data_IF_920152838764
#
_entry.id   IF_920152838764
#
_cell.length_a   1.000
_cell.length_b   1.000
_cell.length_c   1.000
_cell.angle_alpha   90.00
_cell.angle_beta   90.00
_cell.angle_gamma   90.00
#
_symmetry.space_group_name_H-M   'P 1'
#
loop_
_entity.id
_entity.type
_entity.pdbx_description
1 polymer ?
#
# COMPACT_ATOMS: atom_id res chain seq x y z
N UNK A 1 17.27 -21.00 37.01
CA UNK A 1 17.15 -19.40 36.18
C UNK A 1 17.37 -19.70 34.73
N UNK A 2 17.13 -20.02 33.87
CA UNK A 2 17.13 -20.64 32.67
C UNK A 2 17.82 -19.56 31.74
N UNK A 3 18.84 -19.55 31.17
CA UNK A 3 19.54 -18.61 30.38
C UNK A 3 18.70 -18.91 28.76
N UNK A 4 17.75 -17.71 28.80
CA UNK A 4 16.91 -17.66 27.63
C UNK A 4 18.47 -17.07 26.77
N UNK A 5 18.98 -18.64 25.94
CA UNK A 5 20.13 -17.57 24.78
C UNK A 5 19.65 -16.97 23.71
N UNK A 6 19.48 -15.74 23.98
CA UNK A 6 18.72 -14.67 22.47
C UNK A 6 19.65 -14.89 21.70
N UNK A 7 20.12 -16.04 21.05
CA UNK A 7 20.37 -16.09 19.65
C UNK A 7 19.78 -15.35 18.54
N UNK A 8 20.08 -14.11 18.13
CA UNK A 8 20.02 -13.07 17.48
C UNK A 8 20.81 -13.05 16.21
N UNK A 9 21.67 -14.37 16.10
CA UNK A 9 22.62 -14.49 14.94
C UNK A 9 21.86 -14.59 13.59
N UNK A 10 22.27 -14.52 12.52
CA UNK A 10 21.70 -14.43 11.25
C UNK A 10 21.85 -15.99 10.81
N UNK A 11 21.22 -16.58 10.31
CA UNK A 11 21.38 -17.42 9.26
C UNK A 11 22.68 -18.07 8.89
N UNK A 12 23.72 -18.79 9.34
CA UNK A 12 25.10 -19.11 8.90
C UNK A 12 25.53 -19.10 6.97
N UNK A 13 24.09 -19.96 6.84
CA UNK A 13 24.44 -19.93 5.09
C UNK A 13 24.28 -18.44 4.32
N UNK A 14 23.36 -17.75 4.96
CA UNK A 14 23.36 -16.15 4.28
C UNK A 14 24.30 -15.34 4.55
N UNK A 15 25.59 -15.51 5.57
CA UNK A 15 26.19 -14.90 6.09
C UNK A 15 27.46 -15.04 4.86
N UNK A 16 27.61 -16.67 4.74
CA UNK A 16 28.28 -17.12 3.84
C UNK A 16 28.57 -16.71 2.31
N UNK A 17 27.05 -16.53 1.92
CA UNK A 17 26.71 -16.00 0.82
C UNK A 17 26.83 -14.58 0.14
N UNK A 18 26.83 -14.09 1.77
CA UNK A 18 26.49 -12.20 1.64
C UNK A 18 28.03 -11.63 0.76
N UNK A 19 29.25 -12.06 0.84
CA UNK A 19 30.33 -11.03 0.13
C UNK A 19 29.97 -11.86 -1.83
N UNK A 20 29.20 -13.20 -1.78
CA UNK A 20 28.98 -13.47 -3.52
C UNK A 20 28.45 -12.75 -3.67
N UNK A 21 26.64 -12.10 -3.10
CA UNK A 21 25.73 -11.73 -3.25
C UNK A 21 26.39 -9.97 -3.35
N UNK A 22 27.07 -9.44 -2.79
CA UNK A 22 27.39 -7.75 -2.73
C UNK A 22 28.70 -7.55 -4.28
N UNK A 23 29.46 -8.87 -3.98
CA UNK A 23 30.32 -8.79 -5.67
C UNK A 23 29.56 -8.65 -6.82
N UNK A 24 28.80 -10.21 -6.71
CA UNK A 24 28.74 -10.69 -8.29
C UNK A 24 26.91 -10.02 -8.38
N UNK A 25 26.26 -9.22 -7.70
CA UNK A 25 25.36 -9.14 -8.47
C UNK A 25 25.00 -8.15 -9.34
N UNK A 26 24.85 -8.43 -10.63
CA UNK A 26 24.73 -7.53 -11.91
C UNK A 26 24.09 -5.92 -11.58
N UNK A 27 24.15 -5.09 -12.41
CA UNK A 27 24.14 -3.44 -11.89
C UNK A 27 22.17 -3.29 -12.22
N UNK A 28 22.10 -4.15 -13.35
CA UNK A 28 21.41 -4.69 -14.48
C UNK A 28 19.53 -4.87 -13.60
N UNK A 29 20.69 -6.01 -12.61
CA UNK A 29 18.63 -6.43 -11.80
C UNK A 29 18.71 -5.16 -10.88
N UNK A 30 19.35 -4.99 -10.43
CA UNK A 30 18.84 -3.47 -9.77
C UNK A 30 18.44 -2.29 -10.56
N UNK A 31 18.81 -1.52 -11.56
CA UNK A 31 17.49 -1.44 -12.89
C UNK A 31 16.52 -1.97 -13.15
N UNK A 32 16.89 -3.27 -13.34
CA UNK A 32 14.98 -3.81 -13.61
C UNK A 32 14.25 -3.68 -12.53
N UNK A 33 14.18 -3.98 -11.09
CA UNK A 33 13.93 -4.05 -10.00
C UNK A 33 13.27 -2.60 -10.21
N UNK A 34 14.10 -1.28 -9.86
CA UNK A 34 13.77 0.11 -9.82
C UNK A 34 12.86 0.19 -11.17
N UNK A 35 12.89 0.00 -12.18
CA UNK A 35 11.73 0.28 -13.19
C UNK A 35 10.38 -0.44 -12.85
N UNK A 36 10.51 -1.44 -12.76
CA UNK A 36 8.80 -2.02 -11.90
C UNK A 36 8.31 -1.47 -10.68
N UNK A 37 9.37 -0.83 -10.31
CA UNK A 37 8.78 -0.03 -8.60
C UNK A 37 8.64 0.90 -9.18
N UNK A 38 9.07 1.46 -9.83
CA UNK A 38 8.70 3.01 -10.86
C UNK A 38 7.38 3.06 -11.52
N UNK A 39 7.32 2.10 -12.52
CA UNK A 39 5.50 1.82 -12.63
C UNK A 39 4.53 1.21 -11.87
N UNK A 40 5.24 0.71 -11.00
CA UNK A 40 3.93 0.41 -9.95
C UNK A 40 3.62 1.65 -9.36
N UNK A 41 4.62 2.86 -8.91
CA UNK A 41 4.34 4.17 -8.05
C UNK A 41 3.67 4.85 -9.20
N UNK A 42 4.00 4.61 -10.41
CA UNK A 42 3.38 5.20 -11.04
C UNK A 42 1.66 5.41 -11.64
N UNK A 43 1.31 4.15 -11.78
CA UNK A 43 -0.31 3.45 -12.06
C UNK A 43 -0.30 3.72 -10.21
N UNK A 44 -0.24 3.50 -9.38
CA UNK A 44 -0.73 3.49 -8.38
C UNK A 44 -1.50 5.08 -7.75
N UNK A 45 0.10 6.41 -7.74
CA UNK A 45 -0.39 7.58 -7.74
C UNK A 45 -1.52 8.08 -8.74
N UNK A 46 -1.14 7.97 -10.03
CA UNK A 46 -2.52 7.83 -11.43
C UNK A 46 -3.78 7.98 -10.85
N UNK A 47 -3.97 6.07 -10.46
CA UNK A 47 -5.26 5.91 -10.23
C UNK A 47 -5.74 6.58 -9.30
N UNK A 48 -4.95 6.70 -8.18
CA UNK A 48 -5.73 7.15 -6.58
C UNK A 48 -6.10 8.90 -7.45
N UNK A 49 -5.79 9.57 -8.21
CA UNK A 49 -6.63 10.58 -8.32
C UNK A 49 -8.15 10.73 -9.15
N UNK A 50 -8.31 9.31 -9.45
CA UNK A 50 -9.49 8.93 -9.41
C UNK A 50 -11.09 8.44 -8.35
N UNK A 51 -10.33 8.93 -7.02
CA UNK A 51 -10.89 8.09 -6.14
C UNK A 51 -11.52 9.34 -5.27
N UNK A 52 -12.14 9.53 -5.00
CA UNK A 52 -12.81 10.81 -4.35
C UNK A 52 -12.35 10.57 -2.95
N UNK A 53 -12.28 10.17 -2.27
CA UNK A 53 -12.03 9.78 -1.08
C UNK A 53 -10.20 9.19 -0.67
N UNK A 54 -9.50 9.65 -1.85
CA UNK A 54 -8.33 9.30 -1.30
C UNK A 54 -7.69 10.58 -1.93
N UNK A 55 -6.24 10.88 -0.79
CA UNK A 55 -5.47 11.72 -1.61
C UNK A 55 -3.76 11.10 -1.41
N UNK A 56 -3.12 11.08 -2.42
CA UNK A 56 -1.94 11.06 -2.23
C UNK A 56 -1.14 12.22 -2.65
N UNK A 57 -0.69 13.03 -2.29
CA UNK A 57 0.01 14.28 -2.16
C UNK A 57 1.38 13.76 -2.77
N UNK A 58 2.37 13.31 -3.03
CA UNK A 58 3.26 12.97 -3.39
C UNK A 58 3.59 11.87 -3.91
N UNK A 59 3.62 11.60 -5.35
CA UNK A 59 4.44 10.68 -6.14
C UNK A 59 5.75 9.69 -5.18
N UNK A 60 5.75 8.21 -4.88
CA UNK A 60 6.54 7.75 -4.27
C UNK A 60 7.77 7.66 -5.41
N UNK A 61 8.82 8.33 -4.42
CA UNK A 61 10.00 8.72 -4.99
C UNK A 61 11.30 7.06 -4.77
N UNK A 62 10.82 6.07 -3.90
CA UNK A 62 11.31 5.13 -3.34
C UNK A 62 10.64 4.33 -2.47
N UNK A 63 11.29 3.24 -1.76
CA UNK A 63 10.65 2.25 -1.30
C UNK A 63 9.75 0.96 -1.62
N UNK A 64 8.87 0.47 -1.30
CA UNK A 64 7.79 -0.39 -1.64
C UNK A 64 6.26 0.29 -1.69
N UNK A 65 6.27 1.24 -0.90
CA UNK A 65 4.92 1.66 -0.05
C UNK A 65 4.57 2.74 -0.20
N UNK A 66 3.15 3.07 -0.36
CA UNK A 66 2.90 4.69 -0.86
C UNK A 66 1.97 5.14 0.28
N UNK A 67 1.62 5.66 1.31
CA UNK A 67 1.19 6.67 1.88
C UNK A 67 -0.43 7.44 1.26
N UNK A 68 -1.52 6.77 1.57
CA UNK A 68 -2.39 7.40 0.53
C UNK A 68 -3.43 7.96 1.86
N UNK A 69 -3.92 9.20 2.09
CA UNK A 69 -4.85 9.49 2.49
C UNK A 69 -6.29 9.34 2.63
N UNK A 70 -6.93 8.76 3.47
CA UNK A 70 -8.22 8.39 3.55
C UNK A 70 -9.21 9.48 3.89
N UNK A 71 -9.94 10.27 3.02
CA UNK A 71 -11.22 10.83 3.73
C UNK A 71 -12.50 9.58 3.82
N UNK A 72 -13.09 9.61 5.34
CA UNK A 72 -13.72 8.78 5.52
C UNK A 72 -15.10 9.67 5.82
N UNK A 73 -14.76 11.06 5.93
CA UNK A 73 -15.53 11.81 5.90
C UNK A 73 -16.90 11.81 4.86
N UNK A 74 -16.05 11.00 3.53
CA UNK A 74 -16.86 11.03 2.11
C UNK A 74 -17.34 9.52 2.03
N UNK A 75 -17.09 8.95 3.40
CA UNK A 75 -17.44 7.13 3.10
C UNK A 75 -18.93 6.61 4.30
N UNK A 76 -19.98 6.31 4.02
CA UNK A 76 -21.18 5.51 4.31
C UNK A 76 -20.38 4.88 5.87
N UNK A 77 -20.79 4.50 6.67
CA UNK A 77 -20.54 3.25 7.82
C UNK A 77 -19.17 3.34 7.52
N UNK A 78 -18.15 4.58 7.25
CA UNK A 78 -16.99 4.22 7.39
C UNK A 78 -16.60 5.12 8.23
N UNK A 79 -15.85 4.80 9.54
CA UNK A 79 -15.56 6.01 10.47
C UNK A 79 -13.89 6.21 10.46
N UNK A 80 -12.95 5.40 10.21
CA UNK A 80 -12.02 5.43 9.92
C UNK A 80 -10.98 4.28 9.39
N UNK A 81 -9.69 4.73 9.38
CA UNK A 81 -8.69 3.57 8.39
C UNK A 81 -9.00 2.37 8.72
N UNK A 82 -9.27 1.93 9.82
CA UNK A 82 -9.19 0.27 10.49
C UNK A 82 -10.42 -0.61 10.00
N UNK A 83 -11.38 0.91 9.96
CA UNK A 83 -12.62 -0.37 9.47
C UNK A 83 -12.95 0.16 8.15
N UNK A 84 -12.03 0.72 7.35
CA UNK A 84 -12.23 1.01 5.99
C UNK A 84 -11.40 -0.16 5.29
N UNK A 85 -9.89 -0.67 6.17
CA UNK A 85 -9.28 -2.14 5.65
C UNK A 85 -10.18 -3.01 5.89
N UNK A 86 -10.78 -3.12 7.36
CA UNK A 86 -11.26 -4.49 7.55
C UNK A 86 -12.55 -4.82 6.33
N UNK A 87 -13.61 -3.67 6.03
CA UNK A 87 -14.77 -3.71 5.48
C UNK A 87 -13.85 -4.18 4.36
N UNK A 88 -13.08 -3.52 3.33
CA UNK A 88 -12.33 -3.81 2.14
C UNK A 88 -12.16 -5.02 1.55
N UNK A 89 -11.27 -5.84 2.99
CA UNK A 89 -11.00 -7.29 3.34
C UNK A 89 -12.15 -8.14 2.80
N UNK A 90 -12.88 -7.51 3.80
CA UNK A 90 -14.25 -8.64 3.57
C UNK A 90 -15.44 -8.68 2.83
N UNK A 91 -15.56 -7.11 1.96
CA UNK A 91 -16.08 -7.42 0.54
C UNK A 91 -15.36 -7.82 -0.47
N UNK A 92 -14.22 -7.25 -0.76
CA UNK A 92 -13.48 -7.26 -1.93
C UNK A 92 -12.29 -8.38 -2.07
N UNK A 93 -12.06 -8.89 -0.81
CA UNK A 93 -10.83 -9.63 -0.51
C UNK A 93 -9.33 -9.28 -1.11
N UNK A 94 -9.36 -7.14 -0.80
CA UNK A 94 -8.10 -6.55 -0.72
C UNK A 94 -7.60 -6.72 0.55
N UNK A 95 -6.51 -6.39 0.37
CA UNK A 95 -5.95 -6.36 2.29
C UNK A 95 -4.92 -5.32 2.31
N UNK A 96 -4.83 -3.66 2.76
CA UNK A 96 -4.46 -2.75 2.80
C UNK A 96 -4.15 -2.54 4.37
N UNK A 97 -3.27 -2.02 4.64
CA UNK A 97 -2.63 -1.68 6.17
C UNK A 97 -2.59 -0.07 6.79
N UNK A 98 -3.56 -0.37 7.40
CA UNK A 98 -4.07 1.09 8.23
C UNK A 98 -3.10 1.92 8.78
N UNK A 99 -2.90 2.83 8.18
CA UNK A 99 -2.02 4.11 9.14
C UNK A 99 -2.00 4.00 10.31
N UNK A 100 -2.89 3.75 11.16
CA UNK A 100 -2.67 3.59 12.40
C UNK A 100 -1.71 2.93 13.05
N UNK A 101 -1.28 1.84 12.55
CA UNK A 101 -0.70 0.71 12.91
C UNK A 101 1.23 1.23 12.71
N UNK A 102 1.30 2.50 11.82
CA UNK A 102 2.24 3.09 11.42
C UNK A 102 2.42 4.39 12.09
N UNK A 103 1.91 4.92 13.02
CA UNK A 103 1.56 6.29 13.76
C UNK A 103 0.88 7.06 13.14
N UNK A 104 0.03 6.84 12.20
CA UNK A 104 -1.01 8.12 11.23
C UNK A 104 -2.20 7.68 10.58
N UNK A 105 -3.19 8.13 11.59
CA UNK A 105 -4.63 7.97 11.54
C UNK A 105 -5.50 8.36 10.04
N UNK A 106 -6.16 7.80 9.43
CA UNK A 106 -6.52 8.42 8.67
C UNK A 106 -6.04 8.25 7.40
N UNK A 107 -4.97 7.21 7.19
CA UNK A 107 -4.05 6.96 6.14
C UNK A 107 -4.16 5.84 6.07
N UNK A 108 -3.86 5.30 4.67
CA UNK A 108 -3.55 3.61 4.34
C UNK A 108 -2.05 3.61 3.34
N UNK A 109 -1.25 2.65 4.06
CA UNK A 109 -0.15 2.10 3.34
C UNK A 109 -0.33 1.02 2.55
N UNK A 110 -0.32 1.11 1.29
CA UNK A 110 -0.40 1.12 -0.21
C UNK A 110 0.75 0.06 -0.32
N UNK A 111 1.04 -1.47 -1.07
CA UNK A 111 2.10 -2.36 -1.70
C UNK A 111 1.82 -1.86 -3.29
N UNK A 112 2.89 -1.02 -3.41
CA UNK A 112 3.05 -1.31 -5.29
C UNK A 112 4.33 -2.24 -5.97
N UNK A 113 4.60 -3.04 -5.14
CA UNK A 113 5.59 -3.80 -5.50
C UNK A 113 5.11 -5.67 -5.96
N UNK A 114 4.21 -5.41 -6.56
CA UNK A 114 3.43 -6.67 -7.24
C UNK A 114 3.51 -6.18 -8.87
N UNK A 115 2.88 -7.95 -8.92
CA UNK A 115 2.58 -7.49 -10.73
C UNK A 115 1.88 -6.79 -11.32
N UNK A 116 1.93 -5.79 -12.28
CA UNK A 116 1.25 -4.69 -12.40
C UNK A 116 -0.80 -5.86 -12.84
N UNK A 117 -0.82 -6.44 -13.09
CA UNK A 117 -2.12 -7.08 -12.99
C UNK A 117 -2.93 -7.07 -12.16
N UNK A 118 -2.28 -7.30 -10.84
CA UNK A 118 -2.72 -7.63 -9.66
C UNK A 118 -2.70 -6.29 -8.57
N UNK A 119 -1.99 -5.17 -9.50
CA UNK A 119 -1.79 -4.07 -8.78
C UNK A 119 -2.87 -2.93 -9.63
N UNK A 120 -3.67 -3.48 -10.94
CA UNK A 120 -4.75 -2.88 -11.58
C UNK A 120 -6.06 -3.13 -11.06
N UNK A 121 -6.53 -4.67 -10.67
CA UNK A 121 -7.04 -5.83 -10.21
C UNK A 121 -7.91 -5.02 -8.74
N UNK A 122 -6.64 -4.90 -8.00
CA UNK A 122 -6.76 -4.54 -6.57
C UNK A 122 -7.12 -3.10 -6.48
N UNK A 123 -6.92 -2.11 -7.25
CA UNK A 123 -7.07 -0.79 -7.63
C UNK A 123 -8.54 -0.47 -7.77
N UNK A 124 -9.07 -1.32 -9.00
CA UNK A 124 -10.23 -1.16 -9.61
C UNK A 124 -11.25 -1.77 -8.80
N UNK A 125 -11.23 -2.97 -7.69
CA UNK A 125 -11.76 -3.28 -6.60
C UNK A 125 -12.12 -2.00 -5.25
N UNK A 126 -11.07 -1.56 -4.69
CA UNK A 126 -11.46 -0.37 -4.34
C UNK A 126 -11.71 0.67 -4.67
N UNK A 127 -11.60 0.79 -6.39
CA UNK A 127 -12.50 2.28 -6.16
C UNK A 127 -13.78 1.61 -6.67
N UNK A 128 -14.52 0.68 -6.97
CA UNK A 128 -15.73 -0.07 -6.85
C UNK A 128 -16.43 0.11 -5.50
N UNK A 129 -15.79 -0.34 -4.39
CA UNK A 129 -15.82 -0.53 -3.35
C UNK A 129 -15.82 1.06 -2.33
N UNK A 130 -14.93 1.93 -2.79
CA UNK A 130 -15.31 3.18 -2.47
C UNK A 130 -16.76 4.36 -3.20
N UNK A 131 -16.81 3.53 -4.39
CA UNK A 131 -18.45 4.07 -4.81
C UNK A 131 -19.24 3.13 -4.63
N UNK A 132 -19.21 2.31 -3.68
CA UNK A 132 -20.44 1.57 -3.18
C UNK A 132 -21.15 2.04 -1.46
N UNK A 133 -19.89 2.40 -0.64
CA UNK A 133 -19.49 3.18 0.03
C UNK A 133 -19.65 4.96 0.31
N UNK A 134 -19.83 5.59 -0.94
CA UNK A 134 -19.92 7.03 -0.98
C UNK A 134 -21.41 7.61 -0.11
N UNK A 135 -21.17 8.47 0.52
CA UNK A 135 -22.08 9.19 0.62
C UNK A 135 -22.90 9.71 0.04
N UNK A 136 -24.16 10.12 0.23
CA UNK A 136 -25.25 10.21 -1.13
C UNK A 136 -25.67 12.01 -1.26
N UNK A 137 -24.88 12.62 -0.82
CA UNK A 137 -25.17 14.01 -0.21
C UNK A 137 -24.42 15.13 -0.89
N UNK A 138 -24.24 14.44 -2.32
CA UNK A 138 -24.23 15.37 -3.06
C UNK A 138 -24.40 16.29 -3.89
N UNK A 139 -26.04 16.48 -3.98
CA UNK A 139 -26.61 17.02 -4.90
C UNK A 139 -28.01 17.76 -4.49
N UNK A 140 -27.18 18.42 -2.80
CA UNK A 140 -27.81 20.18 -2.97
C UNK A 140 -26.99 20.73 -2.65
N UNK A 141 -26.52 21.71 -3.91
CA UNK A 141 -26.06 23.26 -3.74
C UNK A 141 -25.77 23.45 -5.24
N UNK A 142 -26.56 23.09 -6.44
CA UNK A 142 -26.64 24.06 -7.47
C UNK A 142 -28.30 24.51 -7.58
N UNK A 143 -28.51 25.40 -6.95
CA UNK A 143 -29.62 26.00 -7.14
C UNK A 143 -29.46 27.65 -6.95
#
# INVERSE_FOLDING_TARGET
MACLSLYSDPATFIQAALPQILHDTEKEFFVKCLNLLREGANILYDRMKEIPCFSCPQRPEGAVFAMVRLDSSLLEDIDDDVEFCFKLAKEESVILVPGVVVGVKNWLRFCYAIDTESLEDGIERIKCFCQRHAKQNMQINDR
#
